data_IF_564688837256
#
_entry.id   IF_564688837256
#
_cell.length_a   1.000
_cell.length_b   1.000
_cell.length_c   1.000
_cell.angle_alpha   90.00
_cell.angle_beta   90.00
_cell.angle_gamma   90.00
#
_symmetry.space_group_name_H-M   'P 1'
#
loop_
_entity.id
_entity.type
_entity.pdbx_description
1 polymer ?
#
# COMPACT_ATOMS: atom_id res chain seq x y z
N UNK A 1 -26.99 15.34 -1.91
CA UNK A 1 -27.43 13.77 -1.96
C UNK A 1 -26.87 13.33 -3.17
N UNK A 2 -26.54 13.83 -4.45
CA UNK A 2 -26.21 12.83 -5.54
C UNK A 2 -24.56 12.48 -4.85
N UNK A 3 -23.85 13.09 -4.32
CA UNK A 3 -22.28 12.68 -4.29
C UNK A 3 -22.71 11.23 -2.97
N UNK A 4 -23.19 11.30 -2.29
CA UNK A 4 -23.33 10.23 -0.87
C UNK A 4 -24.05 9.30 -1.89
N UNK A 5 -24.98 9.33 -2.41
CA UNK A 5 -25.52 8.13 -3.15
C UNK A 5 -25.07 7.82 -4.11
N UNK A 6 -23.88 8.25 -4.50
CA UNK A 6 -22.35 7.85 -5.47
C UNK A 6 -21.93 6.99 -4.55
N UNK A 7 -21.30 7.68 -3.75
CA UNK A 7 -20.59 6.83 -2.56
C UNK A 7 -20.72 5.20 -1.83
N UNK A 8 -22.11 5.10 -1.65
CA UNK A 8 -22.70 4.36 -0.90
C UNK A 8 -23.41 3.30 -2.04
N UNK A 9 -23.42 3.85 -3.15
CA UNK A 9 -24.23 2.66 -4.56
C UNK A 9 -23.12 2.65 -5.79
N UNK A 10 -21.92 3.14 -5.82
CA UNK A 10 -21.04 3.20 -6.99
C UNK A 10 -19.93 2.94 -6.03
N UNK A 11 -19.18 3.37 -5.36
CA UNK A 11 -17.99 3.31 -4.60
C UNK A 11 -17.92 2.11 -3.72
N UNK A 12 -18.70 2.21 -2.79
CA UNK A 12 -18.65 1.13 -1.52
C UNK A 12 -19.35 -0.18 -2.19
N UNK A 13 -19.74 -0.56 -3.15
CA UNK A 13 -20.27 -1.81 -4.04
C UNK A 13 -19.15 -2.39 -4.88
N UNK A 14 -17.99 -1.63 -5.05
CA UNK A 14 -17.00 -1.46 -5.56
C UNK A 14 -15.16 -1.47 -5.32
N UNK A 15 -15.81 -1.68 -3.58
CA UNK A 15 -14.77 -1.54 -3.19
C UNK A 15 -15.09 -2.82 -1.94
N UNK A 16 -15.38 -3.91 -2.64
CA UNK A 16 -15.39 -5.25 -1.97
C UNK A 16 -14.48 -5.77 -1.22
N UNK A 17 -13.34 -5.03 -1.42
CA UNK A 17 -12.08 -5.20 -0.67
C UNK A 17 -12.11 -4.92 1.13
N UNK A 18 -13.18 -4.11 1.36
CA UNK A 18 -13.08 -3.57 2.82
C UNK A 18 -14.42 -4.90 3.57
N UNK A 19 -15.07 -5.74 3.00
CA UNK A 19 -15.73 -6.69 3.26
C UNK A 19 -15.19 -8.05 4.09
N UNK A 20 -14.24 -8.52 5.13
CA UNK A 20 -13.85 -9.13 5.57
C UNK A 20 -15.00 -10.01 6.53
N UNK A 21 -14.21 -11.31 7.29
CA UNK A 21 -15.22 -11.97 8.18
C UNK A 21 -16.37 -11.53 9.30
N UNK A 22 -16.07 -10.32 9.90
CA UNK A 22 -16.65 -9.66 11.01
C UNK A 22 -16.92 -8.04 10.71
N UNK A 23 -18.51 -8.05 10.08
CA UNK A 23 -18.98 -6.91 9.38
C UNK A 23 -18.43 -5.15 8.22
N UNK A 24 -18.80 -5.53 7.86
CA UNK A 24 -18.59 -4.87 6.40
C UNK A 24 -18.49 -4.00 6.63
N UNK A 25 -17.15 -3.00 6.18
CA UNK A 25 -16.98 -1.53 6.26
C UNK A 25 -18.03 -0.50 5.95
N UNK A 26 -19.00 -1.26 5.06
CA UNK A 26 -19.84 -0.42 4.63
C UNK A 26 -21.53 -0.28 6.04
N UNK A 27 -21.46 -1.61 6.87
CA UNK A 27 -22.23 -1.64 7.79
C UNK A 27 -21.85 -1.07 9.06
N UNK A 28 -20.19 -0.28 8.70
CA UNK A 28 -19.56 0.07 10.00
C UNK A 28 -19.96 1.93 9.46
N UNK A 29 -18.92 1.74 8.27
CA UNK A 29 -19.23 3.30 7.97
C UNK A 29 -20.39 4.42 7.50
N UNK A 30 -21.08 3.29 6.83
CA UNK A 30 -22.61 3.92 6.18
C UNK A 30 -23.15 4.45 7.44
N UNK A 31 -23.54 3.67 8.40
CA UNK A 31 -24.50 4.25 9.65
C UNK A 31 -23.85 5.07 10.60
N UNK A 32 -22.65 5.25 10.46
CA UNK A 32 -21.74 6.23 11.46
C UNK A 32 -22.19 7.47 10.36
N UNK A 33 -21.74 7.30 8.90
CA UNK A 33 -21.94 8.40 8.39
C UNK A 33 -23.27 9.43 8.47
N UNK A 34 -24.82 8.50 8.40
CA UNK A 34 -25.84 9.05 8.52
C UNK A 34 -26.11 9.79 9.87
N UNK A 35 -25.42 9.78 11.17
CA UNK A 35 -25.41 10.36 13.03
C UNK A 35 -24.31 11.16 12.74
N UNK A 36 -23.37 10.95 12.04
CA UNK A 36 -22.14 11.67 12.66
C UNK A 36 -21.60 12.87 11.59
N UNK A 37 -21.40 14.18 11.75
CA UNK A 37 -21.70 15.05 10.85
C UNK A 37 -20.07 15.19 9.85
N UNK A 38 -19.26 14.92 10.64
CA UNK A 38 -17.28 14.86 10.40
C UNK A 38 -17.16 13.46 9.98
N UNK A 39 -18.11 12.28 10.19
CA UNK A 39 -17.54 11.04 9.11
C UNK A 39 -18.44 11.36 7.59
N UNK A 40 -19.47 12.28 7.35
CA UNK A 40 -20.03 12.59 6.07
C UNK A 40 -19.32 13.58 5.72
N UNK A 41 -18.88 14.67 6.06
CA UNK A 41 -17.95 15.56 5.48
C UNK A 41 -16.66 14.37 4.84
N UNK A 42 -15.97 14.18 5.39
CA UNK A 42 -14.97 13.12 5.39
C UNK A 42 -15.28 12.31 3.98
N UNK A 43 -16.44 11.41 4.15
CA UNK A 43 -16.78 10.26 3.00
C UNK A 43 -17.45 10.94 1.75
N UNK A 44 -17.69 12.52 2.18
CA UNK A 44 -18.50 13.62 0.66
C UNK A 44 -16.66 13.83 0.05
N UNK A 45 -16.02 14.28 0.39
CA UNK A 45 -14.98 14.54 0.31
C UNK A 45 -14.09 13.40 -0.58
N UNK A 46 -14.00 12.14 -0.37
CA UNK A 46 -13.58 10.63 -1.00
C UNK A 46 -14.18 10.65 -1.67
N UNK A 47 -15.87 10.69 -2.05
CA UNK A 47 -16.55 10.53 -3.06
C UNK A 47 -16.68 11.72 -4.10
N UNK A 48 -16.35 12.91 -3.96
CA UNK A 48 -16.24 14.18 -4.56
C UNK A 48 -15.14 13.93 -5.51
N UNK A 49 -13.63 13.36 -5.05
CA UNK A 49 -12.38 13.45 -5.40
C UNK A 49 -12.25 12.36 -6.29
N UNK A 50 -13.39 10.90 -6.30
CA UNK A 50 -13.58 10.33 -7.00
C UNK A 50 -14.21 10.64 -8.10
N UNK A 51 -15.61 11.37 -8.41
CA UNK A 51 -16.49 11.90 -9.25
C UNK A 51 -15.32 13.10 -10.12
N UNK A 52 -14.41 13.74 -9.70
CA UNK A 52 -13.34 14.44 -10.67
C UNK A 52 -13.36 13.74 -11.80
N UNK A 53 -12.92 12.40 -11.96
CA UNK A 53 -11.99 11.77 -12.86
C UNK A 53 -13.61 11.95 -14.15
N UNK A 54 -14.51 11.84 -13.38
CA UNK A 54 -15.98 11.21 -14.40
C UNK A 54 -16.67 12.77 -14.75
N UNK A 55 -15.83 13.77 -13.86
CA UNK A 55 -17.27 14.73 -14.18
C UNK A 55 -16.40 16.24 -13.69
N UNK A 56 -16.67 16.84 -14.77
CA UNK A 56 -15.82 18.30 -14.47
C UNK A 56 -16.40 19.41 -12.95
N UNK A 57 -15.79 19.91 -11.82
CA UNK A 57 -16.19 20.86 -10.88
C UNK A 57 -15.88 20.16 -10.12
N UNK A 58 -15.84 18.65 -9.88
CA UNK A 58 -15.74 18.08 -8.38
C UNK A 58 -14.56 18.08 -8.05
N UNK A 59 -13.42 18.63 -8.47
CA UNK A 59 -12.03 18.72 -7.68
C UNK A 59 -12.47 19.94 -6.63
N UNK A 60 -13.17 20.74 -6.92
CA UNK A 60 -13.30 22.30 -6.19
C UNK A 60 -14.05 21.33 -4.88
N UNK A 61 -15.11 20.50 -5.16
CA UNK A 61 -16.04 19.94 -4.17
C UNK A 61 -15.65 19.18 -3.18
N UNK A 62 -14.57 18.62 -3.80
CA UNK A 62 -13.59 17.44 -2.99
C UNK A 62 -12.84 17.94 -1.81
N UNK A 63 -12.12 19.46 -2.11
CA UNK A 63 -11.23 20.14 -1.63
C UNK A 63 -11.60 20.42 -0.35
N UNK A 64 -13.15 21.47 -0.74
CA UNK A 64 -14.37 21.93 0.06
C UNK A 64 -14.57 21.18 1.01
N UNK A 65 -15.24 19.86 0.50
CA UNK A 65 -15.51 18.87 1.43
C UNK A 65 -13.80 18.56 2.31
N UNK A 66 -12.88 18.38 2.24
CA UNK A 66 -11.53 17.72 2.82
C UNK A 66 -11.27 19.17 3.76
N UNK A 67 -11.58 20.30 3.05
CA UNK A 67 -10.98 21.14 4.26
C UNK A 67 -11.86 21.25 5.49
N UNK A 68 -13.45 21.02 5.22
CA UNK A 68 -14.34 21.08 5.97
C UNK A 68 -14.35 20.21 7.24
N UNK A 69 -13.71 19.24 6.60
CA UNK A 69 -13.24 18.06 7.21
C UNK A 69 -12.20 18.41 8.21
N UNK A 70 -11.04 18.44 7.86
CA UNK A 70 -10.12 18.69 8.70
C UNK A 70 -10.14 20.10 9.95
N UNK A 71 -10.88 21.04 9.23
CA UNK A 71 -11.42 22.13 10.57
C UNK A 71 -11.88 21.75 11.44
N UNK A 72 -13.26 20.76 11.25
CA UNK A 72 -14.24 20.08 11.79
C UNK A 72 -13.03 19.08 12.82
N UNK A 73 -12.38 18.19 12.49
CA UNK A 73 -11.41 17.43 13.03
C UNK A 73 -10.44 18.36 14.34
N UNK A 74 -10.21 19.49 13.93
CA UNK A 74 -9.30 20.26 14.58
C UNK A 74 -9.60 21.03 15.36
N UNK A 75 -11.24 21.32 15.59
CA UNK A 75 -11.69 21.85 16.48
C UNK A 75 -12.10 20.57 18.00
N UNK A 76 -12.45 19.63 17.20
CA UNK A 76 -12.71 18.40 18.06
C UNK A 76 -11.46 18.23 18.86
N UNK A 77 -10.29 17.87 18.47
CA UNK A 77 -9.16 17.77 19.13
C UNK A 77 -8.63 18.57 20.00
N UNK A 78 -8.84 19.86 19.72
CA UNK A 78 -8.45 21.32 20.18
C UNK A 78 -9.46 21.03 21.39
N UNK A 79 -10.43 20.81 21.46
CA UNK A 79 -11.75 20.57 22.48
C UNK A 79 -11.50 19.79 23.42
N UNK A 80 -10.67 18.37 23.10
CA UNK A 80 -10.19 17.92 24.30
C UNK A 80 -9.16 18.35 25.34
N UNK A 81 -8.36 19.17 24.62
CA UNK A 81 -6.88 19.75 24.63
C UNK A 81 -7.55 20.71 26.04
N UNK A 82 -8.35 21.47 26.08
CA UNK A 82 -8.98 22.19 27.03
C UNK A 82 -10.02 21.77 27.85
N UNK A 83 -9.76 21.65 28.91
CA UNK A 83 -10.46 21.14 30.49
C UNK A 83 -11.69 22.05 30.75
N UNK A 84 -11.30 23.28 30.56
CA UNK A 84 -12.07 24.48 31.14
C UNK A 84 -13.58 24.95 30.50
N UNK A 85 -14.07 24.25 29.29
CA UNK A 85 -15.13 24.54 28.81
C UNK A 85 -16.49 23.79 28.65
N UNK A 86 -17.25 23.83 29.93
CA UNK A 86 -18.42 23.20 30.18
C UNK A 86 -19.52 24.02 29.01
N UNK A 87 -20.21 22.99 28.72
CA UNK A 87 -21.70 23.75 27.82
C UNK A 87 -21.12 23.82 26.66
N UNK A 88 -21.14 22.57 25.85
CA UNK A 88 -21.84 22.11 24.55
C UNK A 88 -20.75 20.79 23.87
N UNK A 89 -20.45 19.68 24.97
CA UNK A 89 -19.51 19.04 24.51
C UNK A 89 -20.12 17.75 23.52
N UNK A 90 -20.11 17.58 22.18
CA UNK A 90 -21.21 16.68 21.42
C UNK A 90 -19.28 15.61 21.49
N UNK A 91 -19.70 15.00 22.67
CA UNK A 91 -18.93 13.74 23.02
C UNK A 91 -18.35 13.09 21.50
N UNK A 92 -17.85 13.53 20.44
CA UNK A 92 -17.51 12.41 19.71
C UNK A 92 -16.76 11.17 19.98
N UNK A 93 -17.04 9.76 19.05
CA UNK A 93 -16.14 8.69 19.64
C UNK A 93 -14.84 8.69 18.72
N UNK A 94 -14.44 7.70 19.20
CA UNK A 94 -12.88 7.21 18.79
C UNK A 94 -13.50 7.27 17.75
N UNK A 95 -14.21 5.71 17.70
CA UNK A 95 -14.54 5.11 16.07
C UNK A 95 -14.92 6.19 14.92
N UNK A 96 -16.06 7.46 15.26
CA UNK A 96 -15.71 8.59 13.98
C UNK A 96 -14.67 8.90 13.92
N UNK A 97 -14.05 9.43 15.16
CA UNK A 97 -12.82 10.39 14.83
C UNK A 97 -12.34 9.67 13.95
N UNK A 98 -11.82 8.42 14.14
CA UNK A 98 -10.83 7.37 13.21
C UNK A 98 -11.45 7.04 11.67
N UNK A 99 -12.51 7.33 11.54
CA UNK A 99 -12.85 6.66 10.37
C UNK A 99 -13.30 8.20 9.87
N UNK A 100 -12.90 9.12 10.25
CA UNK A 100 -12.50 10.22 9.67
C UNK A 100 -11.06 10.82 9.33
N UNK A 101 -10.05 9.88 9.99
CA UNK A 101 -8.48 10.26 10.12
C UNK A 101 -8.40 8.82 8.12
N UNK A 102 -9.62 8.03 8.32
CA UNK A 102 -8.82 7.04 7.57
C UNK A 102 -9.79 7.25 5.94
N UNK A 103 -10.62 8.35 5.86
CA UNK A 103 -11.40 8.84 4.96
C UNK A 103 -10.30 10.09 4.24
N UNK A 104 -9.66 10.46 5.24
CA UNK A 104 -8.47 11.69 4.70
C UNK A 104 -7.60 10.65 4.17
N UNK A 105 -6.90 9.78 5.05
CA UNK A 105 -6.41 8.97 4.25
C UNK A 105 -6.75 8.75 2.58
N UNK A 106 -7.87 8.50 2.48
CA UNK A 106 -8.08 7.17 1.36
C UNK A 106 -8.48 8.41 0.44
N UNK A 107 -8.16 9.94 0.91
CA UNK A 107 -8.87 10.99 0.31
C UNK A 107 -7.51 10.87 -0.63
N UNK A 108 -6.07 11.22 0.24
CA UNK A 108 -4.50 12.11 0.16
C UNK A 108 -4.19 10.78 -1.11
N UNK A 109 -4.14 9.25 -0.74
CA UNK A 109 -3.83 8.39 -1.49
C UNK A 109 -4.26 8.67 -3.12
N UNK A 110 -5.76 9.10 -2.94
CA UNK A 110 -6.67 9.67 -3.79
C UNK A 110 -6.00 10.66 -4.92
N UNK A 111 -5.05 11.37 -4.52
CA UNK A 111 -4.83 12.56 -5.13
C UNK A 111 -3.17 12.84 -5.99
N UNK A 112 -3.27 12.66 -7.21
CA UNK A 112 -2.07 11.98 -7.54
C UNK A 112 -0.65 12.95 -7.22
N UNK A 113 -0.77 13.76 -6.96
CA UNK A 113 0.07 15.08 -5.85
C UNK A 113 1.33 14.44 -5.58
N UNK A 114 1.25 13.18 -4.99
CA UNK A 114 1.83 12.65 -3.66
C UNK A 114 3.09 12.08 -4.09
N UNK A 115 3.08 12.11 -5.50
CA UNK A 115 4.38 11.27 -6.07
C UNK A 115 5.41 12.11 -6.59
N UNK A 116 5.10 13.58 -6.89
CA UNK A 116 5.94 14.26 -7.68
C UNK A 116 6.88 14.85 -7.12
N UNK A 117 8.18 15.10 -6.72
CA UNK A 117 9.25 15.96 -6.08
C UNK A 117 8.98 17.17 -6.59
N UNK A 118 9.38 17.82 -5.16
CA UNK A 118 9.37 18.94 -4.67
C UNK A 118 7.82 19.65 -4.20
N UNK A 119 6.69 18.73 -3.90
CA UNK A 119 5.48 19.24 -3.86
C UNK A 119 5.46 18.49 -2.12
N UNK A 120 4.80 19.59 -1.12
CA UNK A 120 4.33 19.35 0.24
C UNK A 120 4.57 18.07 0.84
N UNK A 121 5.37 17.86 2.35
CA UNK A 121 4.97 16.48 2.87
C UNK A 121 3.76 15.44 3.00
N UNK A 122 3.59 14.29 2.33
CA UNK A 122 2.37 13.21 2.35
C UNK A 122 1.87 13.34 3.50
N UNK A 123 0.52 14.37 3.59
CA UNK A 123 0.33 14.53 4.73
C UNK A 123 -0.71 13.11 5.69
N UNK A 124 -0.53 12.34 5.09
CA UNK A 124 -0.86 10.52 5.24
C UNK A 124 0.04 10.27 6.38
N UNK A 125 1.03 10.41 6.46
CA UNK A 125 1.93 10.03 7.92
C UNK A 125 1.13 11.08 9.43
N UNK A 126 0.96 11.88 8.93
CA UNK A 126 0.48 12.80 9.77
C UNK A 126 -1.11 12.56 10.74
N UNK A 127 -1.72 12.19 9.72
CA UNK A 127 -2.89 11.22 9.65
C UNK A 127 -2.47 9.81 10.60
N UNK A 128 -1.58 9.48 9.89
CA UNK A 128 -1.14 7.97 10.76
C UNK A 128 -0.46 8.15 12.37
N UNK A 129 -0.11 9.16 12.34
CA UNK A 129 0.58 9.42 13.61
C UNK A 129 -0.44 9.77 14.59
N UNK A 130 -1.30 11.29 14.33
CA UNK A 130 -2.51 11.26 14.60
C UNK A 130 -3.35 10.37 15.02
N UNK A 131 -3.97 9.28 14.06
CA UNK A 131 -4.88 7.90 14.56
C UNK A 131 -3.80 7.03 15.79
N UNK A 132 -2.58 6.84 15.52
CA UNK A 132 -1.98 6.15 16.09
C UNK A 132 -2.14 6.74 18.35
N UNK A 133 -1.60 8.09 18.03
CA UNK A 133 -1.95 8.42 19.49
C UNK A 133 -3.63 9.00 20.22
N UNK A 134 -4.37 9.12 19.10
CA UNK A 134 -5.84 8.99 19.61
C UNK A 134 -6.18 7.37 19.82
N UNK A 135 -5.67 6.01 19.43
CA UNK A 135 -6.21 4.95 19.93
C UNK A 135 -5.23 4.99 21.15
N UNK A 136 -4.42 5.81 21.54
CA UNK A 136 -3.58 4.71 22.71
C UNK A 136 -3.78 6.06 24.10
N UNK A 137 -4.61 7.25 23.71
CA UNK A 137 -4.97 8.13 24.46
C UNK A 137 -6.46 7.28 25.66
N UNK A 138 -5.68 7.29 26.70
CA UNK A 138 -6.93 6.77 27.76
C UNK A 138 -8.02 7.38 28.11
N UNK A 139 -8.75 5.88 28.20
CA UNK A 139 -10.63 6.68 27.95
C UNK A 139 -10.74 7.83 28.97
N UNK A 140 -10.11 7.98 29.98
CA UNK A 140 -10.25 8.89 30.96
C UNK A 140 -9.68 10.23 30.57
N UNK A 141 -8.68 10.21 29.76
CA UNK A 141 -8.51 11.45 28.68
C UNK A 141 -9.58 12.45 27.98
N UNK A 142 -10.97 11.86 28.10
CA UNK A 142 -11.80 12.89 27.50
C UNK A 142 -13.47 12.77 28.16
N UNK A 143 -13.52 11.88 29.34
CA UNK A 143 -14.39 12.34 30.44
C UNK A 143 -15.25 11.04 30.85
N UNK A 144 -14.52 10.24 31.12
CA UNK A 144 -14.64 8.86 32.04
C UNK A 144 -15.62 8.04 32.42
N UNK A 145 -16.42 8.44 30.78
CA UNK A 145 -17.92 7.67 30.69
C UNK A 145 -17.42 6.57 29.88
N UNK A 146 -18.15 5.18 30.57
CA UNK A 146 -17.43 3.51 29.96
C UNK A 146 -18.25 3.03 28.49
N UNK A 147 -18.41 4.13 27.65
CA UNK A 147 -18.41 4.16 26.45
C UNK A 147 -17.68 4.50 25.51
N UNK A 148 -16.20 4.48 25.50
CA UNK A 148 -15.12 4.61 25.09
C UNK A 148 -14.97 3.33 24.09
N UNK A 149 -15.48 2.15 23.84
CA UNK A 149 -15.32 1.24 23.18
C UNK A 149 -15.13 1.85 21.59
N UNK A 150 -13.54 1.62 20.92
CA UNK A 150 -13.61 1.70 19.55
C UNK A 150 -14.00 0.51 18.98
N UNK A 151 -14.77 0.70 17.97
CA UNK A 151 -15.15 -0.85 16.88
C UNK A 151 -13.95 -1.41 16.30
N UNK A 152 -13.52 -2.31 17.01
CA UNK A 152 -12.83 -3.65 16.58
C UNK A 152 -12.24 -3.36 14.96
N UNK A 153 -13.63 -3.58 14.13
CA UNK A 153 -13.40 -3.48 12.63
C UNK A 153 -13.07 -2.19 12.13
N UNK A 154 -13.35 -1.57 12.58
CA UNK A 154 -12.62 0.19 12.41
C UNK A 154 -10.83 -0.13 12.50
N UNK A 155 -10.84 -0.22 13.51
CA UNK A 155 -9.19 -0.27 14.22
C UNK A 155 -8.56 -1.29 13.32
N UNK A 156 -9.31 -2.46 12.59
CA UNK A 156 -8.55 -3.35 11.86
C UNK A 156 -8.58 -2.87 11.21
N UNK A 157 -9.45 -2.01 9.89
CA UNK A 157 -9.25 -1.71 8.82
C UNK A 157 -8.63 -0.82 8.55
N UNK A 158 -8.12 0.18 9.74
CA UNK A 158 -7.55 1.18 9.60
C UNK A 158 -5.93 0.93 10.06
N UNK A 159 -5.90 -0.62 10.64
CA UNK A 159 -4.61 -1.10 10.56
C UNK A 159 -3.84 -1.70 9.39
N UNK A 160 -4.65 -2.58 8.57
CA UNK A 160 -4.23 -3.74 7.79
C UNK A 160 -3.64 -2.02 6.59
N UNK A 161 -4.98 -1.01 6.37
CA UNK A 161 -4.51 0.14 5.60
C UNK A 161 -3.13 1.14 5.30
N UNK A 162 -2.89 1.01 7.12
CA UNK A 162 -1.34 1.92 7.14
C UNK A 162 -0.53 0.98 7.69
N UNK A 163 -0.74 -0.43 8.09
CA UNK A 163 1.03 -1.45 8.20
C UNK A 163 1.33 -1.49 6.83
N UNK A 164 0.70 -2.10 5.91
CA UNK A 164 0.79 -1.94 4.38
C UNK A 164 1.49 -1.13 3.81
N UNK A 165 1.08 0.39 3.54
CA UNK A 165 1.59 1.61 3.59
C UNK A 165 3.47 1.88 4.28
N UNK A 166 3.06 1.76 5.83
CA UNK A 166 4.60 1.55 6.49
C UNK A 166 5.36 0.87 5.87
N UNK A 167 5.34 -0.37 5.65
CA UNK A 167 5.77 -1.51 5.66
C UNK A 167 6.54 -1.37 4.08
N UNK A 168 5.85 -0.88 3.29
CA UNK A 168 6.27 -0.81 1.71
C UNK A 168 6.94 0.32 1.79
N UNK A 169 6.19 1.56 2.07
CA UNK A 169 7.19 2.68 1.94
C UNK A 169 8.66 2.47 3.22
N UNK A 170 8.87 1.46 3.96
CA UNK A 170 9.98 1.54 4.58
C UNK A 170 10.86 0.13 3.55
N UNK A 171 10.59 -0.18 2.08
CA UNK A 171 11.60 -0.75 1.58
C UNK A 171 11.94 0.07 0.75
N UNK A 172 11.61 1.65 0.53
CA UNK A 172 12.12 2.67 -0.48
C UNK A 172 12.39 3.96 0.66
N UNK A 173 12.62 3.60 1.66
CA UNK A 173 13.27 4.95 2.50
C UNK A 173 14.73 5.78 1.64
N UNK A 174 13.86 7.22 1.97
CA UNK A 174 14.91 7.72 0.74
C UNK A 174 15.30 9.25 2.04
N UNK A 175 14.98 9.32 2.88
CA UNK A 175 15.25 10.07 4.33
C UNK A 175 15.94 8.86 5.27
N UNK A 176 17.26 8.99 5.67
CA UNK A 176 17.58 7.90 6.92
C UNK A 176 16.50 8.67 8.40
N UNK A 177 16.19 9.66 8.33
CA UNK A 177 15.04 10.07 9.61
C UNK A 177 13.55 9.65 9.40
N UNK A 178 13.18 8.79 8.40
CA UNK A 178 12.20 8.42 8.61
C UNK A 178 11.89 6.78 9.25
N UNK A 179 13.17 6.20 8.75
CA UNK A 179 13.48 4.88 9.03
C UNK A 179 12.73 4.33 10.36
N UNK A 180 12.72 5.32 11.09
CA UNK A 180 12.46 4.75 12.94
C UNK A 180 10.85 4.40 12.78
N UNK A 181 10.38 5.91 12.32
CA UNK A 181 8.80 6.50 12.14
C UNK A 181 8.54 5.07 11.33
N UNK A 182 8.92 4.64 10.25
CA UNK A 182 8.47 3.88 9.34
C UNK A 182 8.01 2.30 9.71
N UNK A 183 9.40 1.97 10.65
CA UNK A 183 9.66 0.85 11.49
C UNK A 183 7.95 0.35 12.65
N UNK A 184 8.67 1.78 13.07
CA UNK A 184 7.82 1.12 14.52
C UNK A 184 6.22 1.43 13.95
N UNK A 185 5.38 2.60 13.06
CA UNK A 185 4.45 2.75 12.74
C UNK A 185 3.96 1.15 11.63
N UNK A 186 5.05 0.41 11.23
CA UNK A 186 4.31 -0.84 10.70
C UNK A 186 3.99 -2.10 11.39
N UNK A 187 5.68 -1.76 12.70
CA UNK A 187 4.87 -2.47 13.17
C UNK A 187 3.74 -2.56 14.90
N UNK A 188 3.56 -1.60 14.93
CA UNK A 188 2.39 -1.08 15.46
C UNK A 188 1.43 -1.21 15.20
N UNK A 189 1.11 -1.18 13.57
CA UNK A 189 -0.22 -0.98 12.74
C UNK A 189 -0.37 -2.56 12.42
N UNK A 190 0.73 -3.26 12.44
CA UNK A 190 0.50 -4.80 12.18
C UNK A 190 0.23 -5.57 13.56
N UNK A 191 0.45 -4.95 14.82
CA UNK A 191 0.08 -5.35 15.89
C UNK A 191 -1.43 -5.84 16.15
N UNK A 192 -2.11 -4.45 15.53
CA UNK A 192 -3.66 -4.19 15.68
C UNK A 192 -4.57 -4.76 14.83
N UNK A 193 -3.86 -5.23 13.44
CA UNK A 193 -4.81 -5.96 12.89
C UNK A 193 -5.60 -7.38 13.69
N UNK A 194 -7.09 -7.20 13.65
CA UNK A 194 -7.85 -8.25 14.31
C UNK A 194 -8.03 -9.36 13.51
N UNK A 195 -7.38 -10.52 12.60
CA UNK A 195 -7.56 -11.25 11.30
C UNK A 195 -6.50 -11.72 12.06
N UNK A 196 -6.98 -13.41 11.07
CA UNK A 196 -5.77 -14.23 10.62
C UNK A 196 -4.51 -13.60 10.36
N UNK A 197 -3.57 -13.97 10.45
CA UNK A 197 -2.15 -13.80 10.11
C UNK A 197 -2.08 -14.14 8.48
N UNK A 198 -2.50 -15.49 8.16
CA UNK A 198 -2.62 -15.84 6.76
C UNK A 198 -3.84 -15.06 5.99
N UNK A 199 -4.63 -14.56 6.58
CA UNK A 199 -5.77 -13.50 5.80
C UNK A 199 -4.89 -12.83 4.54
N UNK A 200 -5.20 -13.16 3.28
CA UNK A 200 -4.83 -12.21 2.05
C UNK A 200 -5.56 -11.16 2.29
N UNK A 201 -4.52 -9.97 2.62
CA UNK A 201 -5.40 -8.47 3.04
C UNK A 201 -5.77 -8.09 1.40
N UNK A 202 -6.74 -7.26 1.83
CA UNK A 202 -8.05 -6.69 0.55
C UNK A 202 -7.22 -5.93 -0.01
N UNK A 203 -5.93 -4.91 0.56
CA UNK A 203 -5.59 -3.63 -0.01
C UNK A 203 -4.73 -4.28 0.16
N UNK A 204 -3.20 -4.71 0.07
CA UNK A 204 -2.17 -5.78 -0.33
C UNK A 204 -1.81 -6.36 -1.19
N UNK A 205 -3.04 -7.17 -1.00
CA UNK A 205 -2.86 -8.65 -1.78
C UNK A 205 -2.29 -9.62 -1.37
N UNK A 206 -1.54 -9.12 -0.08
CA UNK A 206 -0.55 -10.40 0.55
C UNK A 206 -1.36 -10.58 2.07
N UNK A 207 -0.84 -11.45 2.61
CA UNK A 207 -1.31 -11.97 4.19
C UNK A 207 -0.16 -10.86 4.93
N UNK A 208 -0.90 -11.14 6.19
CA UNK A 208 0.09 -9.76 6.98
C UNK A 208 0.95 -10.80 7.95
N UNK A 209 1.06 -12.10 7.90
CA UNK A 209 2.09 -12.41 8.12
C UNK A 209 3.77 -12.56 6.85
N UNK A 210 3.12 -12.27 5.73
CA UNK A 210 3.97 -11.77 4.93
C UNK A 210 4.49 -10.14 5.12
N UNK A 211 3.88 -9.51 5.14
CA UNK A 211 4.03 -7.94 5.55
C UNK A 211 4.94 -7.74 6.32
N UNK A 212 4.65 -8.76 7.72
CA UNK A 212 5.65 -8.98 8.96
C UNK A 212 6.91 -9.79 8.43
N UNK A 213 7.09 -10.27 7.64
CA UNK A 213 8.24 -10.77 6.69
C UNK A 213 9.08 -9.62 6.40
N UNK A 214 8.18 -9.12 5.58
CA UNK A 214 9.19 -8.16 4.57
C UNK A 214 9.92 -7.19 5.48
N UNK A 215 8.52 -6.45 6.25
CA UNK A 215 9.11 -5.07 7.27
C UNK A 215 10.53 -5.97 7.97
N UNK A 216 10.44 -6.95 8.66
CA UNK A 216 11.53 -8.03 9.40
C UNK A 216 13.03 -7.65 8.67
N UNK A 217 12.86 -8.73 7.35
CA UNK A 217 13.72 -8.42 6.79
C UNK A 217 14.33 -7.35 6.61
N UNK A 218 13.49 -6.15 5.69
CA UNK A 218 14.09 -4.92 5.34
C UNK A 218 14.94 -4.21 6.87
N UNK A 219 13.95 -4.66 8.05
CA UNK A 219 14.57 -4.04 9.25
C UNK A 219 16.47 -4.45 9.45
N UNK A 220 16.10 -6.00 9.14
CA UNK A 220 17.79 -6.70 9.27
C UNK A 220 18.69 -6.32 8.58
N UNK A 221 18.30 -6.27 7.20
CA UNK A 221 19.13 -5.38 5.89
C UNK A 221 19.68 -4.35 6.62
N UNK A 222 18.63 -3.15 6.84
CA UNK A 222 19.60 -1.79 7.69
C UNK A 222 20.34 -1.85 8.67
N UNK A 223 20.08 -3.03 9.65
CA UNK A 223 21.04 -3.40 10.90
C UNK A 223 22.07 -3.59 10.85
N UNK A 224 21.86 -5.08 9.82
CA UNK A 224 23.62 -5.42 9.06
C UNK A 224 24.55 -3.91 8.53
N UNK A 225 23.60 -3.36 7.99
CA UNK A 225 24.40 -2.46 7.10
C UNK A 225 25.29 -0.98 8.11
N UNK A 226 24.27 -0.95 9.68
CA UNK A 226 24.85 -0.05 10.44
C UNK A 226 26.07 -0.49 11.20
N UNK A 227 26.04 -1.75 11.08
CA UNK A 227 26.54 -3.00 12.24
C UNK A 227 27.97 -2.64 11.19
N UNK A 228 27.72 -3.02 9.78
CA UNK A 228 29.38 -2.92 9.02
C UNK A 228 30.08 -1.49 9.07
N UNK A 229 29.75 -0.64 9.41
CA UNK A 229 30.14 0.71 10.08
C UNK A 229 31.43 0.57 11.37
N UNK A 230 30.89 -0.48 12.17
CA UNK A 230 31.44 -0.92 13.36
C UNK A 230 31.84 -2.52 13.09
N UNK A 231 32.90 -2.50 13.90
CA UNK A 231 33.36 -4.22 14.11
C UNK A 231 32.41 -5.05 14.38
N UNK A 232 32.29 -5.93 13.46
CA UNK A 232 31.16 -7.23 13.63
C UNK A 232 31.78 -8.47 14.51
N UNK A 233 30.81 -8.47 15.76
CA UNK A 233 31.45 -9.97 16.25
C UNK A 233 30.83 -10.92 15.59
N UNK A 234 31.64 -12.14 15.56
CA UNK A 234 31.49 -13.28 14.91
C UNK A 234 30.47 -14.17 15.25
N UNK A 235 29.79 -13.63 16.90
CA UNK A 235 28.25 -14.41 17.20
C UNK A 235 27.39 -14.07 16.30
N UNK A 236 27.09 -12.68 16.17
CA UNK A 236 26.19 -12.15 15.14
C UNK A 236 25.63 -12.57 13.45
N UNK A 237 26.82 -12.99 13.49
CA UNK A 237 26.88 -13.65 11.90
C UNK A 237 26.44 -15.25 11.98
N UNK A 238 26.46 -15.91 12.97
CA UNK A 238 26.12 -17.08 12.88
C UNK A 238 24.38 -16.97 13.11
N UNK A 239 24.16 -16.34 14.24
CA UNK A 239 22.43 -16.18 14.24
C UNK A 239 21.51 -15.86 13.41
N UNK A 240 22.18 -14.31 12.68
CA UNK A 240 21.68 -14.23 11.35
C UNK A 240 21.35 -14.86 10.30
N UNK A 241 22.43 -16.30 10.27
CA UNK A 241 22.75 -17.17 9.21
C UNK A 241 21.38 -17.84 9.46
N UNK A 242 21.40 -17.95 10.58
CA UNK A 242 20.45 -19.33 11.16
C UNK A 242 19.03 -18.83 11.03
N UNK A 243 18.69 -17.68 11.48
CA UNK A 243 17.28 -16.88 11.32
C UNK A 243 17.02 -16.58 9.76
N UNK A 244 18.12 -16.12 9.17
CA UNK A 244 17.91 -16.55 7.29
C UNK A 244 17.22 -17.48 6.99
N UNK A 245 17.73 -18.68 7.23
CA UNK A 245 17.45 -20.49 7.22
C UNK A 245 16.21 -20.58 7.49
N UNK A 246 15.92 -20.01 8.80
CA UNK A 246 14.21 -20.22 8.89
C UNK A 246 13.32 -19.08 8.70
N UNK A 247 13.74 -18.13 8.12
CA UNK A 247 12.87 -17.14 7.11
C UNK A 247 12.34 -17.72 5.81
N UNK A 248 13.43 -17.85 5.31
CA UNK A 248 13.26 -18.40 3.73
C UNK A 248 12.71 -19.88 4.08
N UNK A 249 12.77 -21.05 5.11
CA UNK A 249 11.89 -21.95 5.23
C UNK A 249 10.35 -21.69 5.44
N UNK A 250 10.05 -20.49 6.03
CA UNK A 250 8.63 -19.44 6.40
C UNK A 250 7.84 -19.34 5.20
N UNK A 251 9.08 -18.36 4.46
CA UNK A 251 8.62 -17.88 2.81
C UNK A 251 8.36 -19.39 2.25
N UNK A 252 9.05 -20.32 1.99
CA UNK A 252 8.51 -21.56 1.25
C UNK A 252 7.41 -22.15 1.32
N UNK A 253 6.81 -22.36 2.94
CA UNK A 253 5.57 -22.81 3.43
C UNK A 253 4.65 -21.64 4.23
N UNK A 254 4.93 -20.56 3.72
CA UNK A 254 3.94 -19.67 3.92
C UNK A 254 2.09 -19.91 3.53
N UNK A 255 1.22 -20.28 3.93
CA UNK A 255 -0.04 -20.16 3.98
C UNK A 255 -0.79 -18.76 3.65
N UNK A 256 -1.28 -18.43 2.25
CA UNK A 256 -1.92 -17.30 2.11
C UNK A 256 -3.19 -17.41 1.34
N UNK A 257 -4.01 -17.34 2.64
CA UNK A 257 -5.52 -17.80 2.44
C UNK A 257 -6.72 -16.72 1.88
N UNK A 258 -7.21 -16.97 0.94
CA UNK A 258 -8.04 -15.38 0.76
C UNK A 258 -9.09 -15.12 1.63
N UNK A 259 -10.16 -13.77 1.52
CA UNK A 259 -11.18 -13.75 2.53
C UNK A 259 -11.98 -14.98 2.70
N UNK A 260 -12.38 -15.91 3.30
CA UNK A 260 -13.53 -16.58 3.49
C UNK A 260 -14.80 -15.99 2.71
N UNK A 261 -14.83 -14.50 2.31
CA UNK A 261 -15.72 -14.20 1.66
C UNK A 261 -16.00 -14.55 0.02
N UNK A 262 -14.56 -14.70 0.12
CA UNK A 262 -14.26 -15.14 -1.67
C UNK A 262 -14.56 -16.77 -1.91
N UNK A 263 -14.82 -17.27 -0.39
CA UNK A 263 -14.93 -19.09 -0.70
C UNK A 263 -16.30 -19.49 -0.41
N UNK A 264 -16.80 -18.75 -0.62
CA UNK A 264 -18.30 -19.12 -0.64
C UNK A 264 -19.38 -18.50 -1.19
N UNK A 265 -19.07 -18.55 -2.64
CA UNK A 265 -20.16 -18.40 -3.19
C UNK A 265 -20.31 -20.31 -4.21
N UNK A 266 -21.66 -20.59 -3.21
CA UNK A 266 -22.36 -21.73 -4.29
C UNK A 266 -23.01 -20.62 -5.31
N UNK A 267 -23.16 -21.46 -6.59
CA UNK A 267 -23.69 -21.09 -7.37
C UNK A 267 -24.86 -21.08 -7.05
N UNK A 268 -25.78 -19.68 -7.38
CA UNK A 268 -27.11 -19.83 -7.52
C UNK A 268 -27.94 -19.40 -8.41
N UNK A 269 -28.80 -20.49 -8.60
CA UNK A 269 -29.54 -20.98 -10.02
C UNK A 269 -30.28 -19.34 -10.38
N UNK A 270 -29.18 -18.82 -11.87
CA UNK A 270 -30.33 -17.80 -12.53
C UNK A 270 -31.79 -18.00 -12.93
N UNK A 271 -32.42 -17.26 -12.85
CA UNK A 271 -34.25 -16.88 -12.92
C UNK A 271 -34.01 -16.62 -14.18
N UNK A 272 -34.94 -17.30 -14.79
CA UNK A 272 -35.08 -17.56 -16.12
C UNK A 272 -35.09 -15.98 -17.24
N UNK A 273 -34.10 -15.62 -17.33
CA UNK A 273 -34.66 -14.94 -18.56
C UNK A 273 -34.50 -15.15 -20.08
N UNK A 274 -35.51 -14.51 -20.77
CA UNK A 274 -36.40 -14.40 -21.97
C UNK A 274 -35.20 -14.93 -23.21
N UNK A 275 -35.58 -15.99 -23.85
CA UNK A 275 -34.68 -16.14 -25.06
C UNK A 275 -35.05 -15.28 -26.29
N UNK A 276 -33.45 -14.22 -26.45
CA UNK A 276 -33.54 -13.69 -27.55
C UNK A 276 -31.85 -14.15 -28.29
N UNK A 277 -31.91 -14.90 -29.34
CA UNK A 277 -30.69 -15.56 -30.06
C UNK A 277 -29.84 -14.46 -30.71
N UNK A 278 -28.70 -15.35 -31.64
CA UNK A 278 -27.07 -14.48 -31.56
C UNK A 278 -27.67 -13.68 -33.02
N UNK A 279 -26.88 -12.58 -33.07
CA UNK A 279 -26.17 -12.48 -33.97
C UNK A 279 -24.91 -12.03 -33.84
N UNK A 280 -23.82 -13.00 -34.54
CA UNK A 280 -22.06 -12.64 -34.51
C UNK A 280 -21.21 -11.22 -34.47
N UNK A 281 -20.68 -10.91 -33.73
CA UNK A 281 -19.80 -9.72 -34.03
C UNK A 281 -18.83 -10.47 -33.02
N UNK A 282 -17.59 -10.98 -34.09
CA UNK A 282 -15.83 -10.80 -33.66
C UNK A 282 -15.31 -9.37 -33.34
N UNK A 283 -15.22 -8.57 -31.90
CA UNK A 283 -14.17 -8.01 -31.85
C UNK A 283 -13.33 -8.06 -30.48
N UNK A 284 -12.38 -8.97 -30.97
CA UNK A 284 -11.09 -8.58 -30.01
C UNK A 284 -11.04 -7.15 -29.14
N UNK A 285 -11.58 -6.71 -28.03
CA UNK A 285 -12.17 -5.76 -27.49
C UNK A 285 -10.67 -5.91 -26.03
N UNK A 286 -9.50 -5.14 -25.81
CA UNK A 286 -9.17 -4.86 -24.88
C UNK A 286 -10.08 -5.16 -23.50
N UNK A 287 -10.00 -6.82 -22.41
CA UNK A 287 -10.84 -6.54 -21.65
C UNK A 287 -10.24 -6.06 -20.70
N UNK A 288 -10.88 -5.01 -20.26
CA UNK A 288 -11.22 -4.34 -19.04
C UNK A 288 -11.44 -5.77 -18.13
N UNK A 289 -10.30 -5.93 -17.12
CA UNK A 289 -10.64 -7.22 -16.17
C UNK A 289 -11.68 -6.60 -15.20
N UNK A 290 -12.72 -7.94 -15.00
CA UNK A 290 -13.74 -7.29 -14.33
C UNK A 290 -13.17 -7.14 -12.75
N UNK A 291 -14.12 -6.20 -12.06
CA UNK A 291 -13.72 -5.99 -10.63
C UNK A 291 -15.01 -5.84 -9.73
N UNK A 292 -14.89 -6.78 -8.35
CA UNK A 292 -13.04 -7.30 -7.96
C UNK A 292 -12.47 -8.75 -9.10
N UNK A 293 -11.13 -8.22 -8.54
CA UNK A 293 -10.41 -9.86 -9.51
C UNK A 293 -10.80 -11.15 -9.02
N UNK A 294 -10.71 -11.50 -9.72
CA UNK A 294 -10.67 -12.96 -9.79
C UNK A 294 -10.10 -13.85 -8.62
N UNK A 295 -10.26 -14.87 -7.74
CA UNK A 295 -9.51 -15.59 -6.71
C UNK A 295 -8.12 -15.93 -7.42
N UNK A 296 -8.04 -16.53 -8.74
CA UNK A 296 -6.77 -16.66 -9.42
C UNK A 296 -5.94 -15.29 -9.88
N UNK A 297 -6.68 -14.33 -9.43
CA UNK A 297 -5.41 -13.11 -9.50
C UNK A 297 -4.98 -12.76 -8.40
N UNK A 298 -5.79 -12.90 -7.53
CA UNK A 298 -5.15 -12.60 -5.83
C UNK A 298 -4.29 -13.53 -5.13
N UNK A 299 -4.29 -14.57 -5.78
CA UNK A 299 -3.42 -15.48 -5.58
C UNK A 299 -1.95 -15.44 -6.57
N UNK A 300 -2.21 -15.26 -7.64
CA UNK A 300 -0.86 -15.10 -8.24
C UNK A 300 -0.13 -13.66 -7.56
N UNK A 301 -1.24 -12.29 -7.11
CA UNK A 301 -0.61 -11.30 -6.76
C UNK A 301 0.28 -11.51 -5.45
N UNK A 302 -0.53 -12.36 -4.50
CA UNK A 302 0.18 -12.73 -3.29
C UNK A 302 1.53 -13.48 -3.66
N UNK A 303 1.59 -14.23 -4.18
CA UNK A 303 2.62 -15.11 -4.81
C UNK A 303 4.12 -14.56 -5.35
N UNK A 304 3.48 -13.22 -5.97
CA UNK A 304 4.10 -12.72 -6.85
C UNK A 304 5.21 -11.93 -5.42
N UNK A 305 4.11 -11.46 -4.11
CA UNK A 305 4.94 -10.81 -3.42
C UNK A 305 6.09 -11.60 -2.57
N UNK A 306 5.39 -12.86 -2.44
CA UNK A 306 6.32 -14.12 -1.55
C UNK A 306 7.26 -14.21 -2.56
N UNK A 307 7.78 -13.98 -3.88
CA UNK A 307 9.18 -14.05 -4.59
C UNK A 307 9.49 -12.85 -4.52
N UNK A 308 9.03 -11.46 -4.51
CA UNK A 308 9.50 -10.63 -4.37
C UNK A 308 10.26 -10.28 -2.16
N UNK A 309 9.52 -10.79 -1.30
CA UNK A 309 10.33 -10.98 0.04
C UNK A 309 11.57 -12.23 -0.07
N UNK A 310 11.44 -12.86 -0.61
CA UNK A 310 12.37 -14.19 -0.96
C UNK A 310 13.90 -13.36 -1.68
N UNK A 311 13.28 -12.47 -2.83
CA UNK A 311 14.53 -11.82 -3.38
C UNK A 311 15.45 -10.50 -2.23
N UNK A 312 14.73 -10.18 -1.48
CA UNK A 312 14.94 -9.12 -0.17
C UNK A 312 15.89 -9.98 0.68
N UNK A 313 15.59 -11.41 1.24
CA UNK A 313 15.69 -11.69 2.08
C UNK A 313 17.55 -12.47 1.37
N UNK A 314 18.25 -12.24 0.12
CA UNK A 314 19.00 -12.88 -0.26
C UNK A 314 19.83 -11.42 -0.23
N UNK A 315 19.66 -10.02 0.39
CA UNK A 315 20.39 -8.89 0.55
C UNK A 315 21.60 -9.65 1.62
N UNK A 316 20.52 -10.72 2.99
CA UNK A 316 21.39 -11.04 3.75
C UNK A 316 22.29 -12.03 3.69
N UNK A 317 22.61 -12.65 2.18
CA UNK A 317 23.93 -12.94 2.05
C UNK A 317 24.86 -12.92 2.09
N UNK A 318 25.86 -13.17 3.13
CA UNK A 318 27.09 -12.34 2.84
C UNK A 318 28.32 -12.78 1.66
N UNK A 319 27.87 -14.46 1.40
CA UNK A 319 28.66 -15.50 0.70
C UNK A 319 28.23 -15.13 -0.73
N UNK A 320 27.04 -14.69 -1.27
CA UNK A 320 26.87 -14.30 -2.91
C UNK A 320 26.24 -13.01 -2.97
N UNK A 321 26.57 -12.32 -4.15
CA UNK A 321 26.07 -10.88 -4.69
C UNK A 321 24.40 -11.09 -4.46
N UNK A 322 23.93 -10.19 -4.76
CA UNK A 322 22.52 -10.62 -4.90
C UNK A 322 21.86 -10.71 -6.05
N UNK A 323 23.02 -10.32 -6.80
CA UNK A 323 23.21 -10.19 -8.86
C UNK A 323 23.48 -11.60 -9.12
N UNK A 324 24.54 -12.36 -8.31
CA UNK A 324 24.89 -13.87 -8.72
C UNK A 324 23.48 -14.62 -8.53
N UNK A 325 22.92 -14.21 -7.38
CA UNK A 325 22.04 -15.61 -6.59
C UNK A 325 21.23 -16.24 -7.55
N UNK A 326 21.26 -17.03 -7.63
CA UNK A 326 20.17 -18.37 -8.39
C UNK A 326 18.59 -17.77 -7.87
N UNK A 327 18.45 -17.82 -6.90
CA UNK A 327 17.17 -17.89 -6.28
C UNK A 327 16.90 -16.37 -6.55
N UNK A 328 17.78 -15.02 -6.93
CA UNK A 328 16.53 -13.92 -7.30
C UNK A 328 16.61 -13.85 -8.77
N UNK A 329 17.19 -14.92 -9.47
CA UNK A 329 16.93 -15.09 -10.98
C UNK A 329 15.59 -15.66 -10.93
N UNK A 330 15.47 -16.94 -10.34
CA UNK A 330 14.32 -17.51 -10.41
C UNK A 330 13.40 -16.93 -9.84
N UNK A 331 13.21 -16.12 -9.08
CA UNK A 331 12.12 -14.96 -8.19
C UNK A 331 11.56 -14.14 -8.77
N UNK A 332 12.56 -13.09 -9.73
CA UNK A 332 12.50 -12.87 -10.98
C UNK A 332 11.64 -13.27 -11.93
N UNK A 333 12.42 -14.08 -12.40
CA UNK A 333 11.25 -14.82 -13.76
C UNK A 333 9.75 -15.40 -13.39
N UNK A 334 10.24 -16.07 -12.36
CA UNK A 334 8.53 -16.35 -11.20
C UNK A 334 7.12 -14.64 -11.34
N UNK A 335 8.31 -13.96 -10.87
CA UNK A 335 7.23 -12.86 -10.47
C UNK A 335 7.16 -11.82 -11.83
N UNK A 336 7.64 -12.00 -13.19
CA UNK A 336 7.52 -11.40 -14.23
C UNK A 336 6.66 -12.74 -15.33
N UNK A 337 6.27 -13.69 -14.82
CA UNK A 337 5.27 -14.68 -15.33
C UNK A 337 4.51 -14.32 -14.82
N UNK A 338 4.08 -14.27 -13.49
CA UNK A 338 3.02 -14.03 -12.95
C UNK A 338 1.85 -12.59 -13.23
N UNK A 339 2.87 -11.94 -13.53
CA UNK A 339 2.54 -10.49 -13.73
C UNK A 339 2.32 -10.19 -15.14
N UNK A 340 2.78 -11.09 -15.92
CA UNK A 340 2.80 -10.98 -17.21
C UNK A 340 0.67 -11.53 -17.53
N UNK A 341 0.52 -12.11 -16.65
CA UNK A 341 -0.98 -12.84 -17.40
C UNK A 341 -1.94 -11.98 -16.46
N UNK A 342 -2.28 -11.02 -17.39
CA UNK A 342 -3.46 -9.69 -16.75
C UNK A 342 -2.98 -9.49 -15.33
N UNK A 343 -2.78 -7.81 -15.55
CA UNK A 343 -2.57 -7.43 -14.65
C UNK A 343 -4.39 -6.71 -13.85
N UNK A 344 -4.59 -6.59 -13.14
CA UNK A 344 -6.05 -6.06 -12.77
C UNK A 344 -5.83 -4.93 -13.05
N UNK A 345 -6.48 -4.10 -14.39
CA UNK A 345 -6.12 -2.53 -14.18
C UNK A 345 -7.73 -2.36 -13.24
N UNK A 346 -7.73 -1.59 -12.33
CA UNK A 346 -8.76 -0.75 -11.88
C UNK A 346 -9.89 0.01 -12.79
N UNK A 347 -10.71 0.37 -12.39
CA UNK A 347 -12.09 0.69 -13.52
C UNK A 347 -12.09 2.61 -13.13
N UNK A 348 -12.16 3.05 -13.78
CA UNK A 348 -11.87 4.86 -13.40
C UNK A 348 -12.05 5.59 -12.27
N UNK A 349 -11.23 6.14 -11.15
CA UNK A 349 -11.70 6.93 -10.40
C UNK A 349 -11.52 5.66 -9.50
N UNK A 350 -10.62 4.64 -9.37
CA UNK A 350 -10.25 4.12 -8.10
C UNK A 350 -8.70 4.19 -7.59
N UNK A 351 -8.39 4.90 -6.75
CA UNK A 351 -6.71 5.13 -5.81
C UNK A 351 -6.91 4.35 -4.81
N UNK A 352 -5.76 4.06 -4.87
CA UNK A 352 -5.07 3.03 -3.83
C UNK A 352 -4.53 1.99 -4.63
N UNK A 353 -4.14 1.86 -5.17
CA UNK A 353 -4.38 0.18 -6.07
C UNK A 353 -2.48 -0.48 -6.64
N UNK A 354 -1.82 1.06 -6.22
CA UNK A 354 -0.09 1.00 -7.57
C UNK A 354 0.50 -0.35 -6.12
N UNK A 355 0.20 -0.60 -4.75
CA UNK A 355 0.50 -1.39 -4.01
C UNK A 355 0.64 -2.53 -4.48
N UNK A 356 -0.28 -3.39 -5.54
CA UNK A 356 0.09 -4.65 -6.56
C UNK A 356 1.23 -4.52 -7.28
N UNK A 357 1.75 -3.51 -7.52
CA UNK A 357 2.94 -3.36 -8.41
C UNK A 357 4.34 -3.41 -7.74
N UNK A 358 4.43 -3.46 -6.08
CA UNK A 358 5.28 -3.67 -5.67
C UNK A 358 6.56 -5.03 -6.04
N UNK A 359 5.91 -6.24 -6.01
CA UNK A 359 6.45 -7.24 -6.75
C UNK A 359 7.33 -6.92 -7.48
N UNK A 360 6.06 -6.40 -8.66
CA UNK A 360 6.74 -6.23 -10.29
C UNK A 360 8.31 -5.18 -10.06
N UNK A 361 7.53 -4.01 -9.53
CA UNK A 361 9.03 -3.29 -8.62
C UNK A 361 10.24 -3.93 -8.53
N UNK A 362 9.70 -4.26 -7.29
CA UNK A 362 11.43 -5.26 -7.11
C UNK A 362 11.72 -6.25 -8.03
N UNK A 363 11.20 -7.12 -8.82
CA UNK A 363 11.59 -7.68 -9.91
C UNK A 363 12.55 -7.15 -10.91
N UNK A 364 11.56 -5.93 -11.23
CA UNK A 364 11.66 -4.72 -12.12
C UNK A 364 13.47 -4.28 -11.70
N UNK A 365 13.95 -3.99 -10.61
CA UNK A 365 15.29 -3.39 -10.32
C UNK A 365 16.00 -4.64 -10.38
N UNK A 366 15.72 -5.63 -10.44
CA UNK A 366 16.56 -6.79 -10.34
C UNK A 366 16.58 -7.77 -11.82
N UNK A 367 15.91 -7.10 -12.94
CA UNK A 367 16.53 -8.09 -14.07
C UNK A 367 17.54 -7.69 -14.73
N UNK A 368 18.22 -9.11 -15.48
CA UNK A 368 19.38 -8.53 -15.63
C UNK A 368 19.82 -8.72 -17.09
N UNK A 369 18.84 -9.84 -18.09
CA UNK A 369 18.91 -9.72 -19.49
C UNK A 369 18.52 -8.39 -20.49
N UNK A 370 18.66 -8.51 -21.44
CA UNK A 370 17.73 -6.73 -22.49
C UNK A 370 16.16 -7.30 -22.63
N UNK A 371 16.05 -9.01 -22.85
CA UNK A 371 15.10 -9.70 -22.47
C UNK A 371 13.70 -9.28 -22.08
N UNK A 372 14.11 -10.00 -20.39
CA UNK A 372 13.49 -9.31 -19.23
C UNK A 372 13.35 -7.37 -19.03
N UNK A 373 14.29 -6.69 -19.51
CA UNK A 373 14.11 -5.56 -19.72
C UNK A 373 13.21 -5.09 -20.43
N UNK A 374 12.95 -5.13 -21.67
CA UNK A 374 12.00 -5.42 -22.88
C UNK A 374 10.61 -5.94 -22.14
N UNK A 375 10.49 -6.80 -21.83
CA UNK A 375 9.53 -7.16 -21.29
C UNK A 375 9.09 -6.30 -20.11
N UNK A 376 9.36 -5.88 -18.97
CA UNK A 376 9.29 -4.98 -18.62
C UNK A 376 8.92 -3.87 -19.20
N UNK A 377 10.02 -2.64 -19.93
CA UNK A 377 9.13 -1.83 -20.40
C UNK A 377 8.13 -2.07 -20.94
N UNK A 378 7.55 -3.01 -21.89
CA UNK A 378 6.71 -3.02 -22.39
C UNK A 378 5.09 -3.08 -21.57
N UNK A 379 5.63 -3.71 -20.38
CA UNK A 379 4.51 -4.10 -19.45
C UNK A 379 4.25 -2.55 -18.46
N UNK A 380 4.83 -1.68 -18.47
CA UNK A 380 4.84 -0.13 -18.06
C UNK A 380 4.76 0.56 -18.92
N UNK A 381 4.84 0.35 -20.60
CA UNK A 381 4.04 0.67 -21.30
C UNK A 381 2.21 -0.01 -21.40
N UNK A 382 1.84 -0.94 -21.38
CA UNK A 382 0.93 -1.27 -20.97
C UNK A 382 -0.05 -1.15 -19.87
N UNK A 383 1.00 -0.79 -19.05
CA UNK A 383 0.29 -0.04 -17.50
C UNK A 383 -0.40 1.20 -18.00
N UNK A 384 0.96 2.27 -18.48
CA UNK A 384 0.44 3.64 -18.65
C UNK A 384 -0.62 3.84 -19.74
N UNK A 385 -0.82 2.94 -20.60
CA UNK A 385 -1.96 3.10 -21.70
C UNK A 385 -3.57 2.97 -21.09
N UNK A 386 -3.58 1.28 -19.62
CA UNK A 386 -4.45 1.22 -19.05
C UNK A 386 -4.37 2.11 -18.29
N UNK A 387 -3.73 2.73 -17.41
CA UNK A 387 -3.66 3.70 -16.48
C UNK A 387 -4.57 5.47 -17.05
N UNK A 388 -4.00 5.55 -18.21
CA UNK A 388 -4.23 7.11 -18.77
C UNK A 388 -5.45 6.82 -19.44
N UNK A 389 -6.19 6.05 -19.45
CA UNK A 389 -7.70 5.77 -19.95
C UNK A 389 -8.36 5.59 -18.35
N UNK A 390 -8.04 5.85 -17.38
CA UNK A 390 -8.55 5.36 -16.14
C UNK A 390 -8.14 6.76 -14.63
N UNK A 391 -7.55 7.25 -15.12
CA UNK A 391 -6.85 8.56 -14.43
C UNK A 391 -6.00 8.63 -13.19
N UNK A 392 -5.11 7.84 -13.63
CA UNK A 392 -3.53 7.73 -12.68
C UNK A 392 -2.46 8.21 -13.65
N UNK A 393 -2.05 9.29 -13.86
CA UNK A 393 -0.98 9.46 -14.75
C UNK A 393 0.22 9.63 -14.13
N UNK A 394 0.48 9.30 -13.18
CA UNK A 394 1.54 9.95 -12.32
C UNK A 394 2.40 8.56 -11.97
N UNK A 395 1.94 7.43 -11.37
CA UNK A 395 2.67 6.40 -11.06
C UNK A 395 3.12 5.33 -11.60
N UNK A 396 2.62 4.96 -13.19
CA UNK A 396 3.79 4.03 -13.33
C UNK A 396 4.56 4.62 -14.13
N UNK A 397 4.47 6.16 -14.72
CA UNK A 397 5.80 6.91 -14.78
C UNK A 397 6.69 6.58 -14.09
N UNK A 398 6.39 7.21 -12.63
CA UNK A 398 7.42 7.29 -11.74
C UNK A 398 7.99 5.65 -11.33
N UNK A 399 7.40 5.03 -11.52
CA UNK A 399 8.06 3.93 -10.96
C UNK A 399 9.11 3.01 -12.56
N UNK A 400 8.64 3.15 -13.88
CA UNK A 400 9.57 3.63 -15.08
C UNK A 400 10.69 3.91 -14.44
N UNK A 401 11.19 5.14 -14.28
CA UNK A 401 11.87 6.61 -14.33
C UNK A 401 12.68 5.48 -12.80
N UNK A 402 12.64 5.40 -12.06
CA UNK A 402 12.86 4.80 -10.93
C UNK A 402 14.24 3.22 -11.50
N UNK A 403 13.36 2.64 -12.04
CA UNK A 403 13.61 1.09 -12.43
C UNK A 403 14.64 1.47 -13.57
N UNK A 404 14.40 2.14 -14.68
CA UNK A 404 15.08 2.76 -15.76
C UNK A 404 16.44 3.71 -14.99
N UNK A 405 16.62 4.08 -14.25
CA UNK A 405 17.47 4.83 -13.59
C UNK A 405 18.55 3.24 -12.30
N UNK A 406 17.94 2.50 -11.75
CA UNK A 406 18.35 1.67 -11.21
C UNK A 406 19.35 0.68 -12.50
N UNK A 407 19.05 0.91 -13.79
CA UNK A 407 19.63 -0.20 -14.69
C UNK A 407 20.84 0.35 -15.39
N UNK A 408 20.58 1.78 -15.75
CA UNK A 408 21.71 2.99 -16.18
C UNK A 408 22.67 3.14 -14.98
N UNK A 409 22.25 2.69 -13.72
CA UNK A 409 23.85 2.82 -12.78
C UNK A 409 24.14 1.15 -12.64
N UNK A 410 23.33 0.32 -13.22
CA UNK A 410 24.12 -0.85 -12.74
C UNK A 410 24.99 -0.90 -14.43
N UNK A 411 24.63 -0.81 -15.24
CA UNK A 411 25.65 -0.70 -17.01
C UNK A 411 26.39 0.22 -16.53
N UNK A 412 26.66 1.34 -16.22
CA UNK A 412 27.44 2.17 -15.82
C UNK A 412 28.44 1.88 -14.87
N UNK A 413 28.27 0.95 -13.72
CA UNK A 413 28.94 0.40 -13.12
C UNK A 413 30.07 -0.69 -14.23
N UNK A 414 29.32 -1.88 -14.63
CA UNK A 414 29.55 -2.72 -15.64
C UNK A 414 30.93 -2.37 -15.81
N UNK A 415 30.60 -1.09 -16.83
CA UNK A 415 31.64 -0.45 -17.67
C UNK A 415 33.33 0.54 -16.80
N UNK A 416 32.70 0.97 -15.75
CA UNK A 416 33.45 1.56 -14.72
C UNK A 416 34.33 0.02 -14.57
N UNK A 417 34.07 -1.22 -13.86
CA UNK A 417 34.85 -2.35 -13.40
C UNK A 417 35.96 -2.21 -14.46
N UNK A 418 35.62 -2.27 -15.76
CA UNK A 418 36.34 -2.31 -16.77
C UNK A 418 37.56 -1.18 -17.15
N UNK A 419 37.54 0.09 -16.44
CA UNK A 419 38.58 0.99 -16.86
C UNK A 419 38.76 1.18 -15.19
N UNK A 420 39.86 0.66 -15.10
CA UNK A 420 40.86 1.26 -13.77
C UNK A 420 40.68 2.51 -13.15
N UNK A 421 39.85 2.88 -12.25
CA UNK A 421 39.60 3.80 -11.20
C UNK A 421 38.83 3.57 -9.83
N UNK A 422 39.55 3.23 -9.10
CA UNK A 422 38.64 2.75 -7.87
C UNK A 422 38.11 4.48 -7.05
N UNK A 423 36.69 4.15 -6.60
CA UNK A 423 36.19 4.93 -5.59
C UNK A 423 34.70 5.67 -5.00
N UNK A 424 34.09 4.33 -5.48
CA UNK A 424 32.27 3.97 -5.21
C UNK A 424 32.22 4.18 -3.66
N UNK A 425 32.51 5.21 -3.08
CA UNK A 425 32.31 4.99 -1.84
C UNK A 425 31.11 4.36 -0.83
N UNK A 426 31.68 3.74 0.08
CA UNK A 426 30.36 2.91 0.68
C UNK A 426 29.04 4.01 0.88
N UNK A 427 28.38 3.23 -0.14
CA UNK A 427 26.86 4.09 -0.42
C UNK A 427 26.08 3.66 0.71
N UNK A 428 25.28 4.92 1.21
CA UNK A 428 24.70 5.09 2.12
C UNK A 428 23.08 4.81 2.25
N UNK A 429 23.03 3.66 1.18
CA UNK A 429 21.71 3.32 0.66
C UNK A 429 21.89 1.46 1.21
N UNK A 430 20.51 1.04 1.44
CA UNK A 430 20.51 -0.29 1.60
C UNK A 430 19.92 -0.58 0.24
N UNK A 431 19.36 -0.30 -0.65
CA UNK A 431 18.95 -0.62 -2.09
C UNK A 431 19.13 -0.09 -2.98
N UNK A 432 19.53 -0.43 -4.36
CA UNK A 432 19.85 0.72 -5.65
C UNK A 432 18.88 1.58 -5.92
N UNK A 433 17.59 0.86 -5.92
CA UNK A 433 16.51 2.25 -6.51
C UNK A 433 16.44 3.03 -4.91
N UNK A 434 16.90 2.95 -3.73
CA UNK A 434 17.06 4.13 -3.15
C UNK A 434 17.98 5.36 -3.24
N UNK A 435 18.77 5.44 -4.06
CA UNK A 435 19.93 6.33 -4.99
C UNK A 435 19.29 6.07 -6.08
N UNK A 436 18.09 5.85 -7.07
CA UNK A 436 18.06 6.35 -7.98
C UNK A 436 16.27 7.37 -7.70
N UNK A 437 16.09 6.85 -6.58
CA UNK A 437 15.24 7.88 -6.39
C UNK A 437 15.56 8.60 -5.25
N UNK A 438 16.69 9.29 -4.90
CA UNK A 438 17.25 10.14 -4.67
C UNK A 438 17.31 11.37 -5.63
N UNK A 439 18.12 10.56 -6.78
CA UNK A 439 18.81 11.26 -8.02
C UNK A 439 17.74 12.02 -8.46
N UNK A 440 16.41 11.58 -8.58
CA UNK A 440 14.88 11.61 -9.53
C UNK A 440 14.49 13.27 -8.30
N UNK A 441 14.98 13.13 -7.30
CA UNK A 441 14.57 14.03 -6.23
C UNK A 441 12.90 13.55 -5.67
N UNK A 442 12.84 12.32 -5.25
CA UNK A 442 11.69 11.72 -4.73
C UNK A 442 12.28 11.85 -3.36
N UNK A 443 11.79 13.37 -2.74
CA UNK A 443 12.12 13.79 -1.53
C UNK A 443 11.07 13.52 -0.82
N UNK A 444 11.02 12.50 -0.05
CA UNK A 444 10.00 12.46 1.23
C UNK A 444 10.41 13.56 2.12
N UNK A 445 10.28 15.02 1.73
CA UNK A 445 10.49 16.37 2.73
C UNK A 445 9.60 16.23 3.83
N UNK A 446 9.74 16.54 5.46
CA UNK A 446 9.18 16.22 6.14
C UNK A 446 9.24 17.87 7.21
N UNK A 447 9.51 19.21 6.56
CA UNK A 447 9.30 20.43 7.55
C UNK A 447 8.27 20.75 7.02
#
# INVERSE_FOLDING_TARGET
>A
MAIFDFYVNKMCPHCRFADGYQKRYRQVIIPITLVSPLVLLSVLAVAANQLKYSREGFGLTALRYQTATLRALSHVIGSVNSATQSQLNVSMSKTEILSAIWMLCFFEFGNDNTCKPGLSPPAWRVHLEGARRILELPASAFGGLSSWSCDPGVVTFLAGFLASRSVLAYTTVVDPSDEEALYCGGSYWLSKIGRPSQEIENYTNCSNELLGIILETCHRIRQRKRARTSLPLHEDEEALRDWRRQTENRLLHIAQVPPRALSLEPCSPSLPLLSVSPASQTSTTTTATEYPPSLPTVYRIAEAFRHAALILLQYLNPNVLVEDNPAVRDSVRTILDLMSAAVPVPPRGKSGRSIFLWPFFIASCHVQTDEDRMLVLRKFQDLECAVASVSNDTVAPCLRDVVENVWKQQDLRKDCVRGKYHLFSSEDWCFEWERAMRVLGYAIDWT
#
